data_IF_620918658988
#
_entry.id   IF_620918658988
#
_cell.length_a   1.000
_cell.length_b   1.000
_cell.length_c   1.000
_cell.angle_alpha   90.00
_cell.angle_beta   90.00
_cell.angle_gamma   90.00
#
_symmetry.space_group_name_H-M   'P 1'
#
loop_
_entity.id
_entity.type
_entity.pdbx_description
1 polymer ?
#
# COMPACT_ATOMS: atom_id res chain seq x y z
N UNK A 1 7.01 17.44 -73.73
CA UNK A 1 6.59 19.19 -73.85
C UNK A 1 7.76 18.74 -72.32
N UNK A 2 8.49 20.03 -72.20
CA UNK A 2 9.49 20.20 -70.87
C UNK A 2 8.43 20.48 -69.99
N UNK A 3 8.13 19.50 -68.91
CA UNK A 3 7.56 20.69 -67.65
C UNK A 3 8.25 21.57 -67.56
N UNK A 4 7.64 22.94 -66.33
CA UNK A 4 8.47 23.61 -65.79
C UNK A 4 8.96 23.54 -64.67
N UNK A 5 9.53 24.10 -63.91
CA UNK A 5 10.20 24.07 -62.82
C UNK A 5 9.02 24.93 -61.64
N UNK A 6 8.70 23.73 -60.69
CA UNK A 6 7.33 24.22 -59.77
C UNK A 6 7.60 25.38 -59.17
N UNK A 7 8.85 26.30 -58.69
CA UNK A 7 9.10 26.99 -57.82
C UNK A 7 8.95 28.13 -58.56
N UNK A 8 7.56 29.49 -58.04
CA UNK A 8 7.00 30.36 -58.67
C UNK A 8 7.89 31.67 -59.05
N UNK A 9 7.78 31.93 -60.11
CA UNK A 9 8.39 32.70 -61.04
C UNK A 9 9.93 31.93 -61.71
N UNK A 10 10.26 30.95 -61.47
CA UNK A 10 11.30 30.41 -62.25
C UNK A 10 10.98 30.06 -63.56
N UNK A 11 11.47 30.49 -64.81
CA UNK A 11 11.45 30.19 -66.00
C UNK A 11 11.95 29.34 -66.84
N UNK A 12 12.83 28.49 -65.96
CA UNK A 12 13.19 27.30 -66.38
C UNK A 12 12.84 25.96 -66.45
N UNK A 13 13.01 25.43 -67.60
CA UNK A 13 12.53 24.05 -67.95
C UNK A 13 12.97 23.23 -66.51
N UNK A 14 12.40 22.16 -65.82
CA UNK A 14 12.42 21.23 -65.11
C UNK A 14 13.81 20.47 -65.86
N UNK A 15 14.61 19.96 -65.14
CA UNK A 15 16.01 18.74 -64.99
C UNK A 15 15.38 17.72 -64.72
N UNK A 16 14.77 17.75 -63.39
CA UNK A 16 14.42 16.49 -62.19
C UNK A 16 13.33 16.87 -61.53
N UNK A 17 12.63 15.73 -61.24
CA UNK A 17 11.71 15.77 -60.44
C UNK A 17 12.30 15.19 -58.87
N UNK A 18 11.75 15.96 -58.00
CA UNK A 18 12.66 15.62 -56.66
C UNK A 18 11.60 14.47 -56.02
N UNK A 19 12.39 13.22 -55.77
CA UNK A 19 11.37 12.29 -54.98
C UNK A 19 10.88 12.90 -53.39
N UNK A 20 12.04 13.48 -52.55
CA UNK A 20 11.27 14.04 -51.37
C UNK A 20 10.39 14.88 -51.52
N UNK A 21 10.11 15.62 -52.20
CA UNK A 21 8.87 16.62 -52.37
C UNK A 21 8.05 16.74 -53.60
N UNK A 22 8.31 15.33 -54.37
CA UNK A 22 7.52 15.46 -55.62
C UNK A 22 7.44 16.87 -56.25
N UNK A 23 8.48 17.42 -56.14
CA UNK A 23 8.30 18.74 -56.89
C UNK A 23 9.28 18.91 -58.20
N UNK A 24 8.76 19.25 -59.26
CA UNK A 24 9.50 19.12 -60.64
C UNK A 24 10.70 20.73 -60.51
N UNK A 25 11.81 20.18 -60.43
CA UNK A 25 12.90 21.24 -60.26
C UNK A 25 14.10 21.39 -61.40
N UNK A 26 14.18 22.57 -61.44
CA UNK A 26 15.72 23.23 -62.35
C UNK A 26 16.89 22.66 -61.66
N UNK A 27 18.17 22.55 -62.40
CA UNK A 27 19.49 22.31 -61.46
C UNK A 27 19.42 23.43 -60.72
N UNK A 28 19.29 25.09 -60.53
CA UNK A 28 20.23 25.35 -59.62
C UNK A 28 19.03 25.07 -58.46
N UNK A 29 17.76 25.39 -58.56
CA UNK A 29 16.72 25.30 -57.52
C UNK A 29 16.66 23.62 -56.64
N UNK A 30 17.32 22.69 -57.51
CA UNK A 30 17.55 21.20 -57.40
C UNK A 30 18.62 21.39 -55.87
N UNK A 31 19.94 22.00 -56.14
CA UNK A 31 20.87 21.92 -55.94
C UNK A 31 20.72 23.25 -54.49
N UNK A 32 19.72 24.28 -54.44
CA UNK A 32 19.12 25.11 -53.29
C UNK A 32 18.20 24.39 -52.29
N UNK A 33 17.51 23.66 -52.84
CA UNK A 33 17.00 22.63 -52.04
C UNK A 33 17.73 21.30 -51.45
N UNK A 34 18.77 20.53 -52.11
CA UNK A 34 19.59 19.88 -51.32
C UNK A 34 20.54 20.70 -50.78
N UNK A 35 21.36 22.11 -50.97
CA UNK A 35 21.52 22.82 -49.68
C UNK A 35 20.78 22.79 -48.41
N UNK A 36 19.27 23.45 -48.87
CA UNK A 36 18.31 23.70 -47.51
C UNK A 36 17.88 22.46 -47.08
N UNK A 37 18.21 21.24 -47.58
CA UNK A 37 18.16 20.05 -46.57
C UNK A 37 19.42 19.73 -45.63
N UNK A 38 20.41 19.84 -46.28
CA UNK A 38 21.78 19.79 -45.45
C UNK A 38 21.90 21.03 -44.42
N UNK A 39 21.51 22.00 -44.28
CA UNK A 39 21.43 23.28 -43.75
C UNK A 39 20.41 22.97 -42.31
N UNK A 40 19.93 21.68 -42.54
CA UNK A 40 18.79 21.60 -41.94
C UNK A 40 19.11 20.47 -41.13
N UNK A 41 20.59 19.80 -41.08
CA UNK A 41 20.94 18.30 -40.68
C UNK A 41 22.20 19.18 -39.90
N UNK A 42 22.58 20.45 -39.36
CA UNK A 42 23.56 21.04 -38.94
C UNK A 42 23.10 21.84 -37.41
N UNK A 43 21.72 21.94 -37.35
CA UNK A 43 21.03 22.11 -35.90
C UNK A 43 20.75 20.97 -35.59
N UNK A 44 20.11 19.31 -36.01
CA UNK A 44 20.29 18.48 -35.32
C UNK A 44 21.50 17.83 -34.83
N UNK A 45 22.64 18.15 -35.60
CA UNK A 45 23.84 17.95 -34.90
C UNK A 45 24.05 18.45 -33.45
N UNK A 46 23.60 19.26 -33.80
CA UNK A 46 23.50 20.49 -32.68
C UNK A 46 22.99 20.14 -30.84
N UNK A 47 22.17 19.26 -31.25
CA UNK A 47 21.15 18.97 -30.52
C UNK A 47 21.35 17.66 -30.05
N UNK A 48 22.10 16.95 -31.09
CA UNK A 48 22.90 15.56 -30.77
C UNK A 48 24.01 15.99 -29.51
N UNK A 49 25.00 16.83 -30.18
CA UNK A 49 25.63 17.02 -29.44
C UNK A 49 25.50 17.65 -27.97
N UNK A 50 24.71 18.55 -27.82
CA UNK A 50 24.03 18.92 -26.76
C UNK A 50 23.62 17.69 -25.86
N UNK A 51 22.81 16.82 -26.38
CA UNK A 51 22.17 15.69 -25.64
C UNK A 51 23.80 14.77 -25.03
N UNK A 52 24.97 14.54 -26.05
CA UNK A 52 25.46 14.20 -25.62
C UNK A 52 26.92 14.97 -24.20
N UNK A 53 26.72 16.38 -24.40
CA UNK A 53 27.19 16.81 -23.32
C UNK A 53 26.00 16.96 -22.47
N UNK A 54 24.84 16.60 -22.02
CA UNK A 54 23.94 16.58 -21.22
C UNK A 54 24.44 15.04 -20.15
N UNK A 55 24.12 13.95 -21.37
CA UNK A 55 24.62 12.93 -20.97
C UNK A 55 25.93 12.68 -19.77
N UNK A 56 27.09 13.39 -20.61
CA UNK A 56 28.26 13.10 -19.58
C UNK A 56 27.92 14.14 -18.56
N UNK A 57 26.97 15.40 -18.31
CA UNK A 57 27.47 16.01 -17.33
C UNK A 57 26.02 15.39 -16.03
N UNK A 58 25.60 14.19 -16.35
CA UNK A 58 24.52 13.64 -15.47
C UNK A 58 25.34 12.97 -14.68
N UNK A 59 24.97 13.44 -13.28
CA UNK A 59 24.95 13.20 -12.25
C UNK A 59 24.66 11.82 -11.53
N UNK A 60 25.06 10.89 -12.09
CA UNK A 60 24.50 9.22 -11.91
C UNK A 60 25.02 8.97 -10.66
N UNK A 61 26.04 9.44 -9.96
CA UNK A 61 26.35 9.20 -8.37
C UNK A 61 25.99 9.45 -7.41
N UNK A 62 24.79 10.67 -7.58
CA UNK A 62 23.46 11.33 -6.80
C UNK A 62 22.31 10.35 -6.46
N UNK A 63 22.10 9.51 -7.53
CA UNK A 63 20.64 8.82 -7.08
C UNK A 63 21.71 7.39 -6.56
N UNK A 64 22.51 6.88 -6.94
CA UNK A 64 23.50 6.11 -6.22
C UNK A 64 23.63 6.08 -4.63
N UNK A 65 24.25 7.52 -4.53
CA UNK A 65 24.10 8.12 -3.16
C UNK A 65 22.73 7.68 -1.96
N UNK A 66 21.74 7.93 -2.45
CA UNK A 66 20.73 8.32 -1.77
C UNK A 66 20.11 7.07 -1.91
N UNK A 67 20.18 6.10 -2.59
CA UNK A 67 19.56 4.48 -2.79
C UNK A 67 20.56 4.01 -1.72
N UNK A 68 21.90 3.93 -1.54
CA UNK A 68 22.64 3.46 -0.35
C UNK A 68 22.37 4.31 1.08
N UNK A 69 22.07 5.48 1.06
CA UNK A 69 21.05 5.54 2.25
C UNK A 69 20.73 5.07 2.30
N UNK A 70 19.04 5.37 1.93
CA UNK A 70 18.18 4.03 2.33
C UNK A 70 18.42 2.59 2.66
N UNK A 71 19.37 2.38 1.98
CA UNK A 71 19.88 0.69 2.54
C UNK A 71 20.87 0.67 3.85
N UNK A 72 21.46 2.22 4.11
CA UNK A 72 21.75 2.46 5.06
C UNK A 72 20.65 2.55 6.46
N UNK A 73 19.67 3.59 6.23
CA UNK A 73 18.68 3.46 7.49
C UNK A 73 17.63 1.95 7.22
N UNK A 74 17.63 1.71 6.45
CA UNK A 74 16.89 0.01 7.13
C UNK A 74 17.96 -0.56 8.16
N UNK A 75 19.73 -0.51 7.03
CA UNK A 75 20.39 -1.24 8.09
C UNK A 75 20.08 -0.81 9.31
N UNK A 76 19.94 0.44 9.88
CA UNK A 76 20.44 0.79 10.89
C UNK A 76 18.74 0.74 12.02
N UNK A 77 17.77 0.46 11.18
CA UNK A 77 16.60 0.55 11.69
C UNK A 77 16.26 -0.82 12.05
N UNK A 78 16.90 -2.11 10.89
CA UNK A 78 17.22 -3.30 11.88
C UNK A 78 17.64 -3.54 13.07
N UNK A 79 18.78 -2.91 13.10
CA UNK A 79 19.69 -3.32 14.88
C UNK A 79 18.96 -2.40 15.93
N UNK A 80 18.22 -1.72 15.40
CA UNK A 80 17.10 -0.78 16.74
C UNK A 80 16.16 -1.83 16.55
N UNK A 81 15.39 -2.65 15.69
CA UNK A 81 14.66 -3.53 16.24
C UNK A 81 15.15 -4.88 16.80
N UNK A 82 16.31 -5.27 16.25
CA UNK A 82 17.10 -6.47 17.04
C UNK A 82 17.45 -5.83 18.62
N UNK A 83 18.00 -5.05 18.78
CA UNK A 83 18.08 -4.47 19.80
C UNK A 83 17.11 -4.49 20.97
N UNK A 84 16.12 -3.82 20.45
CA UNK A 84 14.48 -3.43 20.89
C UNK A 84 14.24 -4.85 21.74
N UNK A 85 14.04 -6.23 20.60
CA UNK A 85 13.20 -7.39 20.54
C UNK A 85 14.29 -8.20 21.83
N UNK A 86 15.90 -7.64 21.76
CA UNK A 86 16.82 -8.38 22.59
C UNK A 86 16.22 -7.67 24.54
N UNK A 87 16.33 -6.78 24.83
CA UNK A 87 15.85 -5.83 25.86
C UNK A 87 14.37 -6.65 26.25
N UNK A 88 13.68 -6.51 25.76
CA UNK A 88 11.99 -7.23 25.90
C UNK A 88 12.40 -8.82 25.97
N UNK A 89 13.03 -9.51 25.71
CA UNK A 89 13.37 -10.96 26.42
C UNK A 89 14.14 -10.88 27.64
N UNK A 90 15.07 -9.95 27.42
CA UNK A 90 15.47 -9.72 29.05
C UNK A 90 14.32 -9.55 30.02
N UNK A 91 13.67 -8.11 29.91
CA UNK A 91 12.88 -8.18 30.95
C UNK A 91 11.64 -9.09 31.41
N UNK A 92 11.38 -9.68 29.99
CA UNK A 92 10.72 -11.14 30.63
C UNK A 92 11.20 -11.79 31.13
N UNK A 93 12.55 -12.53 30.52
CA UNK A 93 13.09 -13.49 31.80
C UNK A 93 13.17 -12.79 32.88
N UNK A 94 13.98 -11.14 33.35
CA UNK A 94 13.58 -10.75 34.86
C UNK A 94 12.65 -10.99 35.22
N UNK A 95 11.23 -10.94 35.09
CA UNK A 95 9.59 -10.75 35.43
C UNK A 95 10.50 -12.19 36.02
N UNK A 96 10.02 -13.51 35.06
CA UNK A 96 9.70 -14.97 35.33
C UNK A 96 10.63 -15.65 36.57
N UNK A 97 11.86 -14.91 36.76
CA UNK A 97 12.96 -14.57 37.70
C UNK A 97 12.23 -14.53 39.01
N UNK A 98 11.82 -12.53 38.91
CA UNK A 98 11.45 -12.14 39.98
C UNK A 98 10.08 -12.85 40.63
N UNK A 99 9.25 -12.96 40.21
CA UNK A 99 7.43 -13.88 40.52
C UNK A 99 8.17 -15.55 40.69
N UNK A 100 9.26 -15.86 40.28
CA UNK A 100 9.36 -17.43 40.94
C UNK A 100 10.06 -17.03 42.43
N UNK A 101 10.73 -15.88 42.62
CA UNK A 101 11.77 -15.57 43.95
C UNK A 101 9.98 -15.02 44.69
N UNK A 102 9.51 -14.09 44.39
CA UNK A 102 8.51 -13.56 45.17
C UNK A 102 7.72 -14.49 45.65
N UNK A 103 7.67 -15.66 45.14
CA UNK A 103 6.74 -16.82 45.52
C UNK A 103 7.25 -17.41 46.63
N UNK A 104 7.99 -17.65 46.68
CA UNK A 104 9.35 -18.08 47.93
C UNK A 104 9.53 -17.05 48.73
N UNK A 105 9.50 -15.77 49.21
CA UNK A 105 9.05 -15.17 49.90
C UNK A 105 7.58 -14.65 50.61
N UNK A 106 6.92 -14.81 49.73
CA UNK A 106 5.30 -14.55 50.56
C UNK A 106 5.65 -16.24 51.24
N UNK A 107 5.81 -17.03 50.83
CA UNK A 107 6.11 -18.85 51.57
C UNK A 107 6.40 -18.51 52.55
N UNK A 108 8.04 -18.03 52.77
CA UNK A 108 8.95 -17.70 53.92
C UNK A 108 7.91 -16.40 54.86
N UNK A 109 7.48 -15.38 54.40
CA UNK A 109 6.36 -14.86 55.26
C UNK A 109 5.59 -15.63 55.97
N UNK A 110 4.68 -16.61 55.46
CA UNK A 110 3.87 -17.53 55.93
C UNK A 110 4.37 -18.19 56.93
N UNK A 111 5.45 -18.77 56.81
CA UNK A 111 5.51 -19.35 57.63
C UNK A 111 6.28 -18.94 59.32
N UNK A 112 6.32 -17.79 59.05
CA UNK A 112 7.08 -16.57 60.24
C UNK A 112 5.81 -16.57 60.60
N UNK A 113 4.69 -16.13 59.73
CA UNK A 113 3.20 -15.68 60.82
C UNK A 113 3.05 -17.01 61.33
N UNK A 114 2.97 -18.70 61.01
CA UNK A 114 2.53 -19.36 61.74
C UNK A 114 3.62 -19.64 63.27
N UNK A 115 4.73 -19.39 63.04
CA UNK A 115 6.08 -19.56 63.78
C UNK A 115 5.19 -18.58 65.44
N UNK A 116 4.86 -17.45 64.89
CA UNK A 116 4.71 -15.80 65.83
C UNK A 116 3.65 -16.68 66.52
N UNK A 117 2.26 -17.02 65.83
CA UNK A 117 1.37 -17.12 66.08
C UNK A 117 1.07 -18.56 66.86
N UNK A 118 2.06 -19.54 66.83
CA UNK A 118 2.07 -20.88 67.33
C UNK A 118 2.99 -20.42 68.99
N UNK A 119 3.58 -19.00 69.22
CA UNK A 119 4.87 -18.69 70.44
C UNK A 119 3.56 -18.08 71.10
N UNK A 120 2.67 -17.22 70.35
CA UNK A 120 1.86 -16.45 70.89
C UNK A 120 0.61 -17.32 71.76
N UNK A 121 0.60 -18.10 71.22
CA UNK A 121 -0.71 -19.40 71.76
C UNK A 121 -0.09 -19.55 72.64
N UNK A 122 1.56 -19.79 73.00
CA UNK A 122 1.69 -20.92 73.95
C UNK A 122 1.14 -22.72 73.96
N UNK A 123 0.31 -22.82 72.87
CA UNK A 123 0.19 -24.47 72.92
C UNK A 123 0.51 -25.17 71.43
N UNK A 124 1.62 -25.31 71.69
CA UNK A 124 2.47 -25.82 70.45
C UNK A 124 2.51 -27.72 70.35
N UNK A 125 2.27 -28.24 69.88
CA UNK A 125 1.97 -29.53 69.53
C UNK A 125 3.71 -29.84 68.53
N UNK A 126 3.88 -31.20 68.74
CA UNK A 126 4.85 -31.79 67.91
C UNK A 126 4.82 -31.96 67.13
N UNK A 127 3.03 -31.83 66.35
CA UNK A 127 2.29 -32.14 65.10
C UNK A 127 2.97 -30.81 64.35
N UNK A 128 2.73 -29.64 64.96
CA UNK A 128 2.65 -28.27 64.52
C UNK A 128 4.44 -28.18 64.41
N UNK A 129 5.26 -28.70 65.29
CA UNK A 129 6.58 -28.34 64.47
C UNK A 129 7.20 -29.35 63.45
N UNK A 130 6.35 -30.33 63.55
CA UNK A 130 6.64 -31.47 62.51
C UNK A 130 6.41 -30.75 60.87
N UNK A 131 5.48 -30.44 60.81
CA UNK A 131 4.59 -29.88 59.34
C UNK A 131 5.49 -28.52 58.77
N UNK A 132 6.30 -27.69 60.12
CA UNK A 132 6.95 -26.46 59.95
C UNK A 132 8.30 -26.71 59.17
N UNK A 133 8.61 -28.20 60.50
CA UNK A 133 9.98 -28.64 59.29
C UNK A 133 10.01 -29.58 58.11
N UNK A 134 8.40 -29.16 57.32
CA UNK A 134 8.48 -30.42 56.46
C UNK A 134 8.15 -29.31 55.19
N UNK A 135 7.76 -28.59 55.89
CA UNK A 135 7.27 -26.88 54.78
C UNK A 135 8.60 -26.17 54.49
N UNK A 136 9.28 -26.24 55.88
CA UNK A 136 10.68 -25.32 55.58
C UNK A 136 11.87 -25.97 54.83
N UNK A 137 11.86 -27.33 54.45
CA UNK A 137 12.22 -28.55 54.02
C UNK A 137 12.04 -28.22 52.28
N UNK A 138 10.51 -28.25 52.12
CA UNK A 138 10.39 -28.16 50.53
C UNK A 138 11.11 -26.52 50.65
N UNK A 139 10.40 -25.87 51.01
CA UNK A 139 11.33 -24.44 50.32
C UNK A 139 12.75 -23.91 50.65
N UNK A 140 12.95 -24.89 51.37
CA UNK A 140 14.66 -25.28 50.47
C UNK A 140 14.80 -25.32 49.19
N UNK A 141 14.15 -26.83 48.97
CA UNK A 141 14.33 -27.32 47.85
C UNK A 141 13.82 -26.84 46.13
N UNK A 142 12.64 -25.82 47.20
CA UNK A 142 12.23 -25.19 45.56
C UNK A 142 13.36 -23.92 45.84
N UNK A 143 13.94 -23.43 46.25
CA UNK A 143 15.31 -22.28 46.52
C UNK A 143 16.09 -23.24 44.97
N UNK A 144 16.75 -24.66 45.82
CA UNK A 144 17.76 -24.76 45.27
C UNK A 144 17.50 -25.43 44.11
N UNK A 145 16.38 -25.48 43.32
CA UNK A 145 15.66 -25.70 42.39
C UNK A 145 16.03 -24.72 41.46
N UNK A 146 15.74 -23.37 41.78
CA UNK A 146 15.59 -21.71 41.54
C UNK A 146 17.01 -21.78 40.67
N UNK A 147 17.90 -22.14 42.20
CA UNK A 147 19.25 -21.63 41.94
C UNK A 147 19.84 -22.58 40.34
N UNK A 148 19.73 -23.88 40.15
CA UNK A 148 20.14 -24.46 39.68
C UNK A 148 19.91 -24.72 38.00
N UNK A 149 17.99 -24.13 37.47
CA UNK A 149 18.27 -24.66 36.30
C UNK A 149 16.25 -23.76 36.30
N UNK A 150 16.79 -22.45 36.47
CA UNK A 150 15.03 -22.10 36.54
C UNK A 150 14.79 -21.53 34.87
N UNK A 151 15.55 -22.03 33.65
CA UNK A 151 15.03 -21.86 32.19
C UNK A 151 15.97 -22.47 31.31
N UNK A 152 14.97 -23.14 30.35
CA UNK A 152 16.16 -22.92 29.38
C UNK A 152 15.86 -21.93 28.07
N UNK A 153 16.85 -21.52 26.82
CA UNK A 153 16.59 -20.16 26.50
C UNK A 153 16.94 -21.27 24.82
N UNK A 154 16.04 -21.42 23.83
CA UNK A 154 15.96 -21.67 23.17
C UNK A 154 15.99 -20.73 21.86
N UNK A 155 17.32 -20.53 21.42
CA UNK A 155 17.85 -19.75 20.49
C UNK A 155 17.67 -20.11 18.90
N UNK A 156 16.45 -19.32 17.69
CA UNK A 156 17.13 -20.01 16.63
C UNK A 156 17.37 -18.59 15.54
N UNK A 157 18.06 -19.25 14.71
CA UNK A 157 19.15 -17.83 13.64
C UNK A 157 17.89 -17.27 13.41
N UNK A 158 18.36 -15.78 13.06
CA UNK A 158 17.69 -14.97 12.31
C UNK A 158 17.91 -15.76 10.61
N UNK A 159 17.24 -15.83 10.16
CA UNK A 159 17.03 -15.65 8.45
C UNK A 159 16.61 -14.60 7.62
N UNK A 160 17.69 -14.17 7.24
CA UNK A 160 17.04 -12.93 6.04
C UNK A 160 17.27 -13.19 4.91
N UNK A 161 16.28 -13.42 4.55
CA UNK A 161 15.09 -13.10 3.32
C UNK A 161 15.80 -12.60 2.19
N UNK A 162 15.94 -13.06 0.51
CA UNK A 162 16.56 -12.29 -0.70
C UNK A 162 15.34 -11.56 -0.76
N UNK A 163 13.63 -11.81 -0.37
CA UNK A 163 12.65 -10.91 -0.10
C UNK A 163 12.94 -9.78 0.39
N UNK A 164 13.50 -9.56 1.23
CA UNK A 164 13.74 -7.84 1.91
C UNK A 164 14.42 -6.75 2.04
N UNK A 165 15.51 -7.21 0.41
CA UNK A 165 15.46 -5.88 -0.29
C UNK A 165 15.37 -5.95 -1.75
N UNK A 166 14.45 -5.26 -2.57
CA UNK A 166 14.23 -5.51 -3.99
C UNK A 166 15.10 -4.42 -4.67
N UNK A 167 16.17 -4.72 -5.25
CA UNK A 167 16.71 -3.73 -6.27
C UNK A 167 16.42 -3.40 -7.64
N UNK A 168 15.08 -3.25 -7.65
CA UNK A 168 14.25 -3.11 -9.18
C UNK A 168 14.91 -1.98 -9.53
N UNK A 169 15.01 -2.26 -11.21
CA UNK A 169 15.58 -1.73 -12.27
C UNK A 169 14.04 -0.57 -12.13
N UNK A 170 14.20 0.79 -12.22
CA UNK A 170 13.29 1.84 -12.60
C UNK A 170 12.65 0.92 -13.86
N UNK A 171 11.07 0.20 -13.93
CA UNK A 171 11.34 -0.06 -15.35
C UNK A 171 10.70 1.78 -15.60
N UNK A 172 11.35 2.61 -16.78
CA UNK A 172 10.50 3.35 -17.05
C UNK A 172 9.32 3.41 -18.11
N UNK A 173 8.78 2.53 -17.97
CA UNK A 173 7.79 1.64 -18.89
C UNK A 173 6.30 2.46 -17.74
N UNK A 174 5.64 3.81 -18.51
CA UNK A 174 4.50 4.10 -17.64
C UNK A 174 3.49 3.23 -18.18
N UNK A 175 3.05 2.74 -17.37
CA UNK A 175 1.19 2.07 -17.38
C UNK A 175 0.77 2.76 -18.73
N UNK A 176 0.67 1.97 -19.12
CA UNK A 176 -0.48 2.76 -20.95
C UNK A 176 -1.38 1.70 -20.79
N UNK A 177 -2.48 2.10 -20.95
CA UNK A 177 -3.63 1.55 -20.85
C UNK A 177 -3.96 0.87 -22.14
N UNK A 178 -3.90 1.49 -23.05
CA UNK A 178 -3.68 1.22 -24.69
C UNK A 178 -3.50 0.27 -25.00
N UNK A 179 -1.90 -0.68 -24.07
CA UNK A 179 -1.57 -1.43 -24.31
C UNK A 179 -2.25 -2.82 -23.51
N UNK A 180 -3.15 -2.67 -22.68
CA UNK A 180 -3.79 -3.65 -21.51
C UNK A 180 -3.99 -4.74 -22.52
N UNK A 181 -3.25 -5.55 -21.92
CA UNK A 181 -3.40 -7.04 -22.94
C UNK A 181 -5.04 -7.80 -22.38
N UNK A 182 -5.05 -8.69 -23.10
CA UNK A 182 -6.30 -9.71 -22.47
C UNK A 182 -5.77 -10.43 -20.96
N UNK A 183 -6.68 -10.37 -20.13
CA UNK A 183 -6.70 -11.34 -19.17
C UNK A 183 -5.51 -12.63 -19.59
N UNK A 184 -5.02 -12.43 -19.10
CA UNK A 184 -4.22 -14.07 -18.99
C UNK A 184 -4.11 -14.74 -17.74
N UNK A 185 -5.30 -14.54 -16.71
CA UNK A 185 -5.66 -15.64 -15.61
C UNK A 185 -6.94 -14.45 -15.09
N UNK A 186 -7.99 -15.49 -14.86
CA UNK A 186 -9.41 -15.83 -14.03
C UNK A 186 -9.47 -16.18 -13.12
N UNK A 187 -9.84 -15.47 -11.96
CA UNK A 187 -10.35 -15.97 -11.06
C UNK A 187 -11.56 -15.84 -10.35
N UNK A 188 -12.47 -16.84 -10.54
CA UNK A 188 -13.81 -16.61 -10.48
C UNK A 188 -14.63 -16.17 -9.27
N UNK A 189 -15.14 -15.42 -9.19
CA UNK A 189 -15.34 -14.43 -8.08
C UNK A 189 -16.97 -15.51 -6.77
N UNK A 190 -16.93 -15.82 -6.03
CA UNK A 190 -18.20 -16.82 -4.85
C UNK A 190 -19.28 -15.56 -5.32
N UNK A 191 -20.59 -16.12 -5.76
CA UNK A 191 -21.68 -15.33 -5.43
C UNK A 191 -21.91 -14.51 -3.88
N UNK A 192 -21.63 -13.41 -3.62
CA UNK A 192 -22.25 -12.50 -2.75
C UNK A 192 -20.94 -12.06 -1.81
N UNK A 193 -19.45 -12.64 -2.74
CA UNK A 193 -18.48 -11.67 -1.79
C UNK A 193 -18.67 -9.78 -2.50
N UNK A 194 -18.22 -9.50 -1.03
CA UNK A 194 -17.68 -7.96 -1.22
C UNK A 194 -17.30 -7.57 -2.40
N UNK A 195 -16.77 -6.57 -3.19
CA UNK A 195 -15.99 -6.17 -4.26
C UNK A 195 -14.75 -5.66 -3.41
N UNK A 196 -14.00 -5.93 -2.76
CA UNK A 196 -12.78 -5.50 -1.90
C UNK A 196 -12.00 -6.51 -2.70
N UNK A 197 -10.47 -5.84 -3.37
CA UNK A 197 -9.51 -6.27 -3.07
C UNK A 197 -7.95 -5.71 -2.66
N UNK A 198 -7.36 -5.84 -2.42
CA UNK A 198 -5.81 -5.44 -2.15
C UNK A 198 -4.69 -6.27 -2.17
N UNK A 199 -3.66 -5.71 -2.08
CA UNK A 199 -2.38 -6.92 -2.23
C UNK A 199 -1.05 -5.97 -0.79
N UNK A 200 -0.35 -6.95 -0.82
CA UNK A 200 1.14 -6.77 0.39
C UNK A 200 2.13 -7.04 -0.74
N UNK A 201 2.14 -6.50 -2.14
CA UNK A 201 3.21 -7.13 -3.29
C UNK A 201 3.05 -8.95 -2.96
N UNK A 202 3.30 -9.69 -2.22
CA UNK A 202 3.48 -11.33 -2.02
C UNK A 202 2.02 -11.49 -2.24
N UNK A 203 0.98 -11.37 -1.66
CA UNK A 203 -0.38 -11.89 -2.07
C UNK A 203 -1.35 -10.72 -2.50
N UNK A 204 -2.46 -11.55 -3.12
CA UNK A 204 -3.37 -11.18 -3.74
C UNK A 204 -4.41 -10.80 -2.19
N UNK A 205 -5.28 -10.03 -1.73
CA UNK A 205 -6.13 -10.53 -0.77
C UNK A 205 -7.38 -10.66 -1.44
N UNK A 206 -8.57 -11.20 -1.37
CA UNK A 206 -9.59 -11.14 -1.95
C UNK A 206 -10.54 -12.01 -1.11
N UNK A 207 -11.88 -11.18 -0.88
CA UNK A 207 -13.24 -11.84 -0.08
C UNK A 207 -13.85 -12.94 -0.98
N UNK A 208 -13.61 -14.01 -1.23
CA UNK A 208 -14.42 -15.20 -1.51
C UNK A 208 -15.20 -15.79 -0.68
N UNK A 209 -16.41 -15.35 -0.44
CA UNK A 209 -17.64 -16.18 0.77
C UNK A 209 -17.37 -17.21 0.73
N UNK A 210 -16.97 -17.82 2.20
CA UNK A 210 -16.66 -16.92 3.06
C UNK A 210 -15.78 -16.29 4.09
N UNK A 211 -14.91 -16.74 3.06
CA UNK A 211 -13.50 -16.45 3.60
C UNK A 211 -13.08 -15.34 2.95
N UNK A 212 -11.73 -14.84 3.73
CA UNK A 212 -10.62 -13.79 2.77
C UNK A 212 -9.57 -14.71 2.45
N UNK A 213 -9.34 -14.62 1.58
CA UNK A 213 -8.10 -15.83 0.74
C UNK A 213 -7.34 -14.76 -0.35
N UNK A 214 -5.91 -15.73 -0.05
CA UNK A 214 -4.55 -15.46 -0.32
C UNK A 214 -4.21 -15.49 -1.90
N UNK A 215 -4.33 -14.97 -2.59
CA UNK A 215 -3.51 -15.30 -3.54
C UNK A 215 -2.08 -15.56 -4.18
N UNK A 216 -1.02 -16.14 -4.73
CA UNK A 216 0.26 -15.84 -5.30
C UNK A 216 0.04 -15.05 -6.53
N UNK A 217 1.48 -14.78 -6.85
CA UNK A 217 1.70 -14.62 -8.56
C UNK A 217 1.04 -14.96 -9.33
N UNK A 218 1.29 -17.02 -9.55
CA UNK A 218 0.78 -17.82 -9.91
C UNK A 218 -0.72 -18.08 -10.20
N UNK A 219 -1.52 -16.90 -9.00
CA UNK A 219 -3.33 -16.91 -8.65
C UNK A 219 -3.64 -18.26 -8.28
N UNK A 220 -2.69 -18.96 -7.75
CA UNK A 220 -2.87 -19.96 -6.66
C UNK A 220 -3.38 -19.57 -5.37
N UNK A 221 -5.03 -20.30 -5.05
CA UNK A 221 -4.73 -20.04 -3.82
C UNK A 221 -4.64 -20.36 -2.44
N UNK A 222 -3.49 -19.79 -1.79
CA UNK A 222 -2.57 -20.19 -0.99
C UNK A 222 -2.72 -20.16 0.28
N UNK A 223 -3.98 -19.67 0.77
CA UNK A 223 -4.55 -19.72 2.35
C UNK A 223 -5.54 -19.16 2.14
N UNK A 224 -6.27 -19.47 3.06
CA UNK A 224 -7.76 -18.06 3.55
C UNK A 224 -8.07 -18.34 5.07
N UNK A 225 -8.67 -17.36 5.23
CA UNK A 225 -9.53 -17.34 6.33
C UNK A 225 -10.99 -17.28 6.62
N UNK A 226 -11.75 -18.03 7.54
CA UNK A 226 -12.96 -17.16 7.23
C UNK A 226 -13.54 -16.32 7.69
N UNK A 227 -13.96 -15.61 7.06
CA UNK A 227 -14.68 -13.79 7.36
C UNK A 227 -16.14 -14.07 8.11
N UNK A 228 -16.16 -13.63 9.36
CA UNK A 228 -17.52 -14.18 10.08
C UNK A 228 -17.84 -12.51 10.56
N UNK A 229 -17.45 -11.74 10.22
CA UNK A 229 -17.33 -9.94 10.44
C UNK A 229 -18.19 -9.45 9.48
N UNK A 230 -19.17 -9.81 8.73
CA UNK A 230 -20.08 -9.05 8.13
C UNK A 230 -19.71 -8.54 6.84
N UNK A 231 -20.42 -7.27 6.37
CA UNK A 231 -20.18 -6.75 5.24
C UNK A 231 -18.26 -6.28 5.30
N UNK A 232 -17.61 -6.60 4.14
CA UNK A 232 -16.46 -5.60 4.05
C UNK A 232 -16.56 -4.29 3.07
N UNK A 233 -16.34 -3.33 3.83
CA UNK A 233 -16.28 -2.10 2.41
C UNK A 233 -14.94 -1.68 1.77
N UNK A 234 -14.26 -2.10 2.43
CA UNK A 234 -12.71 -1.39 2.24
C UNK A 234 -11.35 -2.46 2.70
N UNK A 235 -10.24 -2.20 2.16
CA UNK A 235 -8.79 -3.39 2.45
C UNK A 235 -7.89 -2.46 2.16
N UNK A 236 -7.08 -1.97 2.30
CA UNK A 236 -5.37 -1.57 2.20
C UNK A 236 -4.14 -2.75 2.79
N UNK A 237 -3.27 -2.77 2.46
CA UNK A 237 -2.14 -3.10 3.44
C UNK A 237 -1.39 -2.10 4.06
N UNK A 238 -0.63 -2.99 5.42
CA UNK A 238 0.15 -1.33 5.97
C UNK A 238 1.43 -2.46 6.02
N UNK A 239 2.61 -1.50 5.48
CA UNK A 239 3.52 -1.69 5.66
C UNK A 239 4.42 -2.01 7.40
N UNK A 240 3.95 -0.70 7.84
CA UNK A 240 4.53 -0.79 9.22
C UNK A 240 4.03 -1.57 10.57
N UNK A 241 2.73 -1.85 9.99
CA UNK A 241 2.11 -3.26 10.92
C UNK A 241 2.23 -4.37 10.36
N UNK A 242 2.79 -4.50 9.18
CA UNK A 242 2.76 -5.75 8.25
C UNK A 242 1.37 -6.75 8.24
N UNK A 243 0.85 -6.03 8.65
CA UNK A 243 -0.89 -6.39 8.24
C UNK A 243 -1.61 -6.00 7.23
N UNK A 244 -2.67 -6.53 6.50
CA UNK A 244 -4.13 -6.35 6.26
C UNK A 244 -4.87 -5.33 7.16
N UNK A 245 -5.12 -4.37 6.72
CA UNK A 245 -6.26 -3.38 7.06
C UNK A 245 -8.03 -3.53 6.34
N UNK A 246 -8.82 -4.23 7.24
CA UNK A 246 -10.41 -4.26 6.62
C UNK A 246 -11.59 -4.12 7.23
N UNK A 247 -11.76 -2.71 6.38
CA UNK A 247 -12.71 -2.13 7.05
C UNK A 247 -14.25 -2.89 6.96
N UNK A 248 -14.85 -3.51 8.18
CA UNK A 248 -15.84 -3.53 8.41
C UNK A 248 -16.78 -3.22 8.35
N UNK A 249 -18.31 -3.20 8.38
CA UNK A 249 -19.73 -2.01 8.46
C UNK A 249 -19.11 -0.83 9.70
N UNK A 250 -18.57 -1.54 10.72
CA UNK A 250 -18.61 -0.95 12.22
C UNK A 250 -17.42 -0.49 12.15
N UNK A 251 -16.14 -1.18 12.37
CA UNK A 251 -15.10 -2.16 12.73
C UNK A 251 -13.84 -2.00 12.10
N UNK A 252 -12.73 -1.72 12.29
CA UNK A 252 -11.55 -1.89 11.82
C UNK A 252 -10.90 -3.39 12.11
N UNK A 253 -10.48 -4.15 11.33
CA UNK A 253 -9.50 -5.35 11.49
C UNK A 253 -8.17 -5.40 11.20
N UNK A 254 -7.49 -6.26 11.87
CA UNK A 254 -5.91 -6.44 11.23
C UNK A 254 -6.09 -8.16 10.90
N UNK A 255 -5.78 -7.88 9.73
CA UNK A 255 -5.62 -10.13 9.17
C UNK A 255 -4.12 -9.80 8.92
N UNK A 256 -3.28 -10.79 9.82
CA UNK A 256 -2.10 -11.24 9.78
C UNK A 256 -2.12 -12.61 8.64
N UNK A 257 -1.53 -12.09 7.77
CA UNK A 257 -1.03 -12.69 6.71
C UNK A 257 -0.14 -14.73 6.88
N UNK A 258 0.61 -14.60 8.15
CA UNK A 258 1.85 -15.25 8.54
C UNK A 258 0.93 -16.13 9.74
N UNK A 259 0.31 -15.81 10.32
CA UNK A 259 -0.83 -16.48 11.11
C UNK A 259 -1.83 -16.82 11.21
N UNK A 260 -2.59 -16.34 10.12
CA UNK A 260 -3.80 -16.07 9.43
C UNK A 260 -5.00 -15.78 10.70
N UNK A 261 -4.61 -14.83 12.09
CA UNK A 261 -5.30 -14.25 12.84
C UNK A 261 -5.83 -13.01 12.14
N UNK A 262 -7.49 -12.77 12.77
CA UNK A 262 -8.04 -11.25 12.63
C UNK A 262 -8.32 -10.60 13.98
N UNK A 263 -7.99 -9.79 13.94
CA UNK A 263 -7.47 -9.20 15.14
C UNK A 263 -8.45 -7.55 14.73
N UNK A 264 -9.56 -7.54 16.08
CA UNK A 264 -10.46 -6.49 16.10
C UNK A 264 -9.87 -5.09 16.61
N UNK A 265 -9.55 -3.76 15.92
CA UNK A 265 -9.17 -2.59 16.76
C UNK A 265 -10.05 -2.11 17.75
N UNK A 266 -9.96 -2.52 19.06
CA UNK A 266 -10.87 -1.99 19.74
C UNK A 266 -10.73 -0.24 20.41
N UNK A 267 -9.48 0.06 19.60
CA UNK A 267 -9.06 1.51 19.80
C UNK A 267 -9.46 2.43 19.50
N UNK A 268 -10.24 2.18 17.91
CA UNK A 268 -11.50 3.16 17.20
C UNK A 268 -12.95 2.98 17.70
N UNK A 269 -13.18 4.26 17.32
CA UNK A 269 -14.70 4.20 17.91
C UNK A 269 -15.61 3.26 16.46
N UNK A 270 -16.83 3.06 16.93
CA UNK A 270 -17.35 2.60 15.65
C UNK A 270 -18.06 4.14 14.85
N UNK A 271 -17.52 3.36 13.71
CA UNK A 271 -18.33 4.50 12.78
C UNK A 271 -18.99 3.64 10.94
N UNK A 272 -19.47 4.94 10.20
CA UNK A 272 -19.60 3.68 9.42
C UNK A 272 -18.63 4.21 7.88
N UNK A 273 -17.96 3.10 7.97
CA UNK A 273 -16.75 3.52 6.98
C UNK A 273 -16.85 3.25 5.88
N UNK A 274 -16.30 3.82 4.91
CA UNK A 274 -16.42 3.91 3.49
C UNK A 274 -15.16 3.21 3.08
N UNK A 275 -13.81 4.08 3.12
CA UNK A 275 -12.68 3.85 2.05
C UNK A 275 -11.75 3.85 3.71
N UNK A 276 -10.61 3.14 3.02
CA UNK A 276 -8.87 3.56 3.45
C UNK A 276 -7.81 3.14 2.91
N UNK A 277 -6.97 3.68 3.21
CA UNK A 277 -5.59 3.77 2.63
C UNK A 277 -4.62 4.39 4.03
N UNK A 278 -3.34 3.58 3.23
CA UNK A 278 -1.83 3.83 4.25
C UNK A 278 -0.99 4.62 3.54
N UNK A 279 -0.13 5.23 4.09
CA UNK A 279 1.31 5.11 4.10
C UNK A 279 1.78 4.46 4.62
N UNK A 280 3.36 4.87 4.75
CA UNK A 280 4.38 3.84 5.93
C UNK A 280 4.01 4.58 7.58
N UNK A 281 3.51 5.13 7.80
CA UNK A 281 2.92 5.65 8.88
C UNK A 281 1.50 5.77 9.41
N UNK A 282 1.06 6.22 8.68
CA UNK A 282 -0.38 6.72 8.79
C UNK A 282 -1.46 5.96 7.98
N UNK A 283 -2.90 5.86 8.74
CA UNK A 283 -3.67 4.68 8.20
C UNK A 283 -4.73 6.34 7.85
N UNK A 284 -5.42 6.82 6.53
CA UNK A 284 -6.65 7.64 6.63
C UNK A 284 -7.80 6.84 6.27
N UNK A 285 -9.10 6.66 7.11
CA UNK A 285 -10.11 6.48 6.44
C UNK A 285 -11.41 7.41 6.34
N UNK A 286 -12.03 7.47 5.32
CA UNK A 286 -13.01 8.42 4.92
C UNK A 286 -14.62 7.67 5.78
N UNK A 287 -15.75 8.24 6.25
CA UNK A 287 -16.89 7.91 6.31
C UNK A 287 -17.79 7.54 5.61
N UNK A 288 -18.33 6.67 5.04
CA UNK A 288 -19.87 6.50 4.21
C UNK A 288 -20.55 7.49 5.03
N UNK A 289 -20.96 8.42 4.99
CA UNK A 289 -21.95 9.38 5.03
C UNK A 289 -21.96 10.71 4.75
N UNK A 290 -22.78 11.40 4.35
CA UNK A 290 -23.00 12.63 3.52
C UNK A 290 -22.85 13.85 4.39
N UNK A 291 -22.49 14.85 5.06
CA UNK A 291 -20.92 15.20 4.43
C UNK A 291 -19.94 14.48 5.26
N UNK A 292 -19.31 13.17 4.23
CA UNK A 292 -18.15 12.35 4.55
C UNK A 292 -16.93 13.07 5.56
N UNK A 293 -16.30 12.66 6.22
CA UNK A 293 -15.51 12.97 7.15
C UNK A 293 -14.08 11.77 6.82
N UNK A 294 -12.61 12.75 6.84
CA UNK A 294 -11.72 12.04 6.73
C UNK A 294 -10.89 11.84 7.88
N UNK A 295 -10.56 10.44 8.26
CA UNK A 295 -10.14 10.42 9.62
C UNK A 295 -7.89 10.02 9.71
N UNK A 296 -7.39 10.65 10.54
CA UNK A 296 -5.74 10.19 10.32
C UNK A 296 -5.66 9.79 11.51
N UNK A 297 -4.95 8.60 11.23
CA UNK A 297 -4.73 7.48 12.76
C UNK A 297 -2.71 7.07 12.48
N UNK A 298 -2.06 7.23 13.21
CA UNK A 298 -1.16 6.56 13.48
C UNK A 298 -1.41 4.89 12.86
N UNK A 299 -0.09 4.70 12.94
CA UNK A 299 -0.33 2.91 13.28
C UNK A 299 0.36 2.63 14.56
N UNK A 300 1.63 3.18 14.52
CA UNK A 300 2.91 2.76 15.71
C UNK A 300 2.65 3.78 17.01
N UNK A 301 3.22 3.61 17.92
CA UNK A 301 3.44 2.12 18.69
C UNK A 301 1.97 1.42 18.49
N UNK A 302 0.70 2.13 18.53
CA UNK A 302 -0.95 1.45 18.50
C UNK A 302 -1.44 2.88 17.34
N UNK A 303 -2.92 2.27 17.58
CA UNK A 303 -3.35 2.67 16.32
C UNK A 303 -4.21 3.74 17.07
N UNK A 304 -4.13 5.21 16.80
CA UNK A 304 -4.57 6.09 17.52
C UNK A 304 -5.21 7.34 16.46
N UNK A 305 -6.67 7.82 16.96
CA UNK A 305 -6.75 9.05 16.15
C UNK A 305 -5.63 10.28 16.75
N UNK A 306 -5.30 10.58 15.30
CA UNK A 306 -4.42 11.89 15.74
C UNK A 306 -5.34 13.04 14.56
N UNK A 307 -6.24 12.71 13.94
CA UNK A 307 -6.94 13.90 13.67
C UNK A 307 -7.81 13.68 12.71
N UNK A 308 -9.48 13.87 12.60
CA UNK A 308 -10.12 14.27 11.86
C UNK A 308 -10.97 15.54 10.96
N UNK A 309 -10.66 15.44 9.82
CA UNK A 309 -11.42 16.71 9.19
C UNK A 309 -12.45 15.39 8.46
N UNK A 310 -13.45 17.37 8.52
CA UNK A 310 -14.93 17.28 8.80
C UNK A 310 -15.59 18.17 7.56
N UNK A 311 -16.52 18.20 7.06
CA UNK A 311 -17.42 19.58 6.39
C UNK A 311 -16.92 20.93 7.01
N UNK A 312 -16.29 21.89 6.68
CA UNK A 312 -16.61 21.91 4.96
C UNK A 312 -15.04 21.41 4.27
N UNK A 313 -14.51 20.92 5.08
CA UNK A 313 -12.85 20.74 5.00
C UNK A 313 -13.04 20.06 3.84
N UNK A 314 -13.34 18.44 4.20
CA UNK A 314 -13.33 17.22 3.37
C UNK A 314 -14.26 17.31 2.02
N UNK A 315 -15.54 18.05 2.03
CA UNK A 315 -17.05 17.74 1.05
C UNK A 315 -17.74 19.03 1.40
N UNK A 316 -18.82 18.87 0.59
CA UNK A 316 -20.14 19.54 0.92
C UNK A 316 -20.95 18.90 1.62
N UNK A 317 -22.09 19.68 2.32
CA UNK A 317 -23.23 19.00 2.46
C UNK A 317 -23.91 17.78 2.44
N UNK A 318 -23.72 17.86 0.34
CA UNK A 318 -24.12 16.91 -0.59
C UNK A 318 -23.66 16.12 -1.07
N UNK A 319 -22.42 15.85 -0.47
CA UNK A 319 -21.23 15.52 -1.02
C UNK A 319 -20.61 13.97 -0.04
N UNK A 320 -20.56 13.22 -0.76
CA UNK A 320 -19.36 11.83 -0.04
C UNK A 320 -18.27 11.35 -0.41
N UNK A 321 -17.31 10.85 0.18
CA UNK A 321 -15.79 10.02 -0.44
C UNK A 321 -16.44 8.64 -0.87
N UNK A 322 -16.33 8.25 -2.12
CA UNK A 322 -16.23 7.27 -2.37
C UNK A 322 -15.34 6.44 -2.02
N UNK A 323 -13.87 6.56 -2.50
CA UNK A 323 -12.78 5.84 -2.38
C UNK A 323 -11.76 7.03 -1.79
N UNK A 324 -11.08 6.51 -1.28
CA UNK A 324 -9.65 7.35 -0.73
C UNK A 324 -8.43 6.46 -1.05
N UNK A 325 -7.41 7.24 -1.79
CA UNK A 325 -6.29 6.12 -2.17
C UNK A 325 -4.88 7.27 -1.42
N UNK A 326 -3.91 7.02 -0.76
CA UNK A 326 -2.48 8.01 -0.56
C UNK A 326 -1.31 7.28 -1.43
N UNK A 327 -0.90 8.14 -1.90
CA UNK A 327 0.20 8.12 -2.60
C UNK A 327 1.46 9.51 -2.14
N UNK A 328 2.55 8.86 -2.35
CA UNK A 328 3.69 10.13 -2.42
C UNK A 328 3.32 11.34 -1.78
N UNK A 329 2.62 11.59 -0.89
CA UNK A 329 2.43 12.29 0.31
C UNK A 329 1.33 12.97 -0.12
N UNK A 330 0.31 12.36 -1.10
CA UNK A 330 -0.87 12.94 -1.42
C UNK A 330 -2.13 12.08 -1.44
N UNK A 331 -3.21 12.66 -1.17
CA UNK A 331 -4.57 11.98 -0.81
C UNK A 331 -5.68 12.35 -2.38
N UNK A 332 -5.70 10.96 -2.86
CA UNK A 332 -6.80 11.25 -3.52
C UNK A 332 -7.89 11.16 -3.40
N UNK A 333 -8.99 11.96 -3.47
CA UNK A 333 -10.21 11.48 -3.32
C UNK A 333 -11.06 11.10 -4.36
N UNK A 334 -12.44 10.60 -4.32
CA UNK A 334 -13.38 10.26 -5.29
C UNK A 334 -14.21 10.98 -4.84
N UNK A 335 -15.04 12.19 -4.82
CA UNK A 335 -16.14 12.69 -4.18
C UNK A 335 -17.40 12.68 -5.48
N UNK A 336 -18.13 12.13 -4.94
CA UNK A 336 -19.68 12.05 -5.48
C UNK A 336 -20.47 13.51 -4.59
N UNK A 337 -21.36 13.43 -5.74
CA UNK A 337 -22.29 14.52 -5.15
C UNK A 337 -23.92 14.38 -5.48
N UNK A 338 -24.58 13.72 -4.45
CA UNK A 338 -26.15 13.07 -4.66
C UNK A 338 -26.56 14.13 -5.23
N UNK A 339 -26.52 15.62 -4.73
CA UNK A 339 -27.46 16.47 -5.83
C UNK A 339 -27.07 17.03 -7.11
N UNK A 340 -25.99 16.62 -7.78
CA UNK A 340 -25.66 16.82 -8.97
C UNK A 340 -25.52 15.32 -9.60
N UNK A 341 -25.72 14.24 -9.09
CA UNK A 341 -25.32 13.00 -9.49
C UNK A 341 -23.97 13.25 -10.04
N UNK A 342 -22.74 13.60 -9.68
CA UNK A 342 -21.35 14.42 -10.36
C UNK A 342 -20.68 13.70 -9.84
N UNK A 343 -19.54 12.99 -10.22
CA UNK A 343 -18.47 12.32 -9.57
C UNK A 343 -17.20 13.27 -10.11
N UNK A 344 -15.92 13.71 -9.36
CA UNK A 344 -14.88 14.12 -9.62
C UNK A 344 -13.20 13.53 -8.51
N UNK A 345 -12.56 13.66 -9.69
CA UNK A 345 -11.36 13.07 -8.25
C UNK A 345 -10.27 14.53 -8.10
N UNK A 346 -10.34 14.51 -6.60
CA UNK A 346 -9.80 15.53 -5.89
C UNK A 346 -8.41 14.83 -5.91
N UNK A 347 -7.05 15.80 -6.14
CA UNK A 347 -5.94 15.01 -5.41
C UNK A 347 -5.48 16.32 -4.29
N UNK A 348 -5.27 15.38 -3.30
CA UNK A 348 -4.93 16.64 -1.85
C UNK A 348 -3.69 16.76 -1.59
N UNK A 349 -2.87 17.40 -0.83
CA UNK A 349 -2.18 17.67 0.56
C UNK A 349 -2.27 16.41 1.50
N UNK A 350 -1.71 15.30 1.42
CA UNK A 350 -2.07 13.96 2.76
C UNK A 350 -2.18 15.01 4.10
N UNK A 351 -1.62 15.67 4.51
CA UNK A 351 -1.11 16.53 5.57
C UNK A 351 -1.86 17.58 5.79
N UNK A 352 -2.23 18.51 4.84
CA UNK A 352 -3.49 19.27 5.41
C UNK A 352 -4.51 19.55 4.81
N UNK A 353 -4.40 18.31 4.03
CA UNK A 353 -5.75 18.44 3.29
C UNK A 353 -6.24 19.18 1.73
N UNK A 354 -5.22 20.46 1.60
CA UNK A 354 -4.88 21.37 0.71
C UNK A 354 -5.43 20.55 -0.60
N UNK A 355 -6.43 21.08 -1.46
CA UNK A 355 -6.48 21.31 -2.90
C UNK A 355 -5.04 21.20 -3.83
N UNK A 356 -4.79 20.55 -4.25
CA UNK A 356 -3.61 20.12 -5.76
C UNK A 356 -4.33 20.67 -6.53
N UNK A 357 -5.48 19.54 -7.23
CA UNK A 357 -6.23 19.84 -8.59
C UNK A 357 -7.32 18.92 -8.24
N UNK A 358 -8.69 19.06 -9.15
CA UNK A 358 -9.82 18.27 -9.21
C UNK A 358 -9.82 18.26 -10.70
N UNK A 359 -10.71 16.87 -10.93
CA UNK A 359 -11.22 16.52 -12.58
C UNK A 359 -12.59 16.29 -12.28
N UNK A 360 -13.79 16.60 -13.11
CA UNK A 360 -14.58 16.14 -12.91
C UNK A 360 -14.55 14.91 -14.25
N UNK A 361 -15.32 13.82 -13.56
CA UNK A 361 -15.42 12.88 -14.93
C UNK A 361 -16.67 13.15 -15.37
N UNK A 362 -17.07 12.69 -16.61
CA UNK A 362 -17.82 12.51 -17.35
C UNK A 362 -18.67 11.16 -17.24
N UNK A 363 -19.55 11.03 -15.73
CA UNK A 363 -19.96 10.06 -15.99
C UNK A 363 -20.88 10.76 -15.09
N UNK A 364 -22.26 9.91 -14.85
CA UNK A 364 -23.45 10.24 -13.83
C UNK A 364 -23.49 8.78 -12.74
N UNK A 365 -23.64 9.22 -12.04
CA UNK A 365 -24.20 8.82 -10.55
C UNK A 365 -25.43 8.15 -10.23
N UNK A 366 -25.53 7.53 -11.22
CA UNK A 366 -27.31 6.97 -11.33
C UNK A 366 -27.14 5.74 -9.96
N UNK A 367 -26.54 5.26 -9.35
CA UNK A 367 -26.60 4.10 -8.14
C UNK A 367 -25.61 4.50 -7.18
N UNK A 368 -26.39 4.35 -6.36
CA UNK A 368 -25.28 4.09 -4.83
C UNK A 368 -23.74 3.35 -5.19
N UNK A 369 -23.48 3.14 -6.24
CA UNK A 369 -22.35 2.38 -6.59
C UNK A 369 -20.95 2.25 -6.82
N UNK A 370 -19.55 1.93 -6.14
CA UNK A 370 -18.93 2.39 -5.80
C UNK A 370 -18.00 2.99 -7.40
N UNK A 371 -17.93 3.79 -7.21
CA UNK A 371 -16.08 4.24 -7.89
C UNK A 371 -15.11 3.79 -6.98
N UNK A 372 -14.39 3.53 -7.61
CA UNK A 372 -12.78 3.11 -6.91
C UNK A 372 -11.41 4.01 -8.02
N UNK A 373 -10.77 3.91 -6.73
CA UNK A 373 -9.39 4.64 -7.37
C UNK A 373 -8.23 3.44 -7.06
N UNK A 374 -7.26 3.48 -7.58
CA UNK A 374 -5.82 3.05 -6.88
C UNK A 374 -4.52 3.58 -7.76
N UNK A 375 -3.62 3.61 -6.98
CA UNK A 375 -2.10 4.44 -7.34
C UNK A 375 -1.72 3.86 -8.27
N UNK A 376 -1.01 3.97 -9.48
CA UNK A 376 -0.23 3.52 -10.54
C UNK A 376 1.03 3.84 -10.16
N UNK A 377 1.98 3.36 -11.32
CA UNK A 377 3.39 3.72 -11.61
C UNK A 377 3.14 5.68 -12.06
N UNK A 378 4.22 5.89 -11.68
CA UNK A 378 4.50 7.71 -11.75
C UNK A 378 3.79 8.82 -11.37
N UNK A 379 3.42 8.61 -9.87
CA UNK A 379 2.28 9.33 -9.23
C UNK A 379 0.94 9.30 -10.30
N UNK A 380 1.20 8.62 -11.24
CA UNK A 380 -0.57 8.47 -11.78
C UNK A 380 -1.95 7.60 -11.58
N UNK A 381 -3.17 7.87 -11.73
CA UNK A 381 -4.20 7.00 -10.83
C UNK A 381 -5.10 6.77 -12.17
N UNK A 382 -5.52 5.44 -11.55
CA UNK A 382 -6.52 4.85 -12.35
C UNK A 382 -7.90 4.76 -11.60
N UNK A 383 -8.97 5.14 -12.04
CA UNK A 383 -10.38 5.08 -11.95
C UNK A 383 -10.92 3.90 -12.38
N UNK A 384 -11.98 3.37 -11.86
CA UNK A 384 -12.91 2.09 -12.23
C UNK A 384 -13.94 2.48 -12.23
N UNK A 385 -14.59 3.39 -12.85
CA UNK A 385 -15.94 3.26 -13.31
C UNK A 385 -16.94 2.24 -13.76
N UNK A 386 -17.47 1.85 -12.25
CA UNK A 386 -18.30 0.94 -12.46
C UNK A 386 -19.78 0.93 -13.54
N UNK A 387 -20.35 2.43 -13.73
CA UNK A 387 -21.35 2.90 -14.30
C UNK A 387 -21.23 2.67 -15.62
N UNK A 388 -19.95 3.20 -16.54
CA UNK A 388 -19.78 3.45 -17.72
C UNK A 388 -18.92 2.19 -18.35
N UNK A 389 -18.85 1.11 -17.26
CA UNK A 389 -17.88 -0.43 -17.49
C UNK A 389 -16.64 0.19 -18.23
N UNK A 390 -15.99 1.38 -17.86
CA UNK A 390 -14.44 1.42 -18.56
C UNK A 390 -13.35 1.69 -17.13
N UNK A 391 -11.88 1.91 -17.51
CA UNK A 391 -11.12 2.37 -16.80
C UNK A 391 -10.33 3.40 -17.36
N UNK A 392 -10.39 4.63 -16.16
CA UNK A 392 -9.65 5.92 -16.43
C UNK A 392 -8.39 6.23 -15.65
N UNK A 393 -7.37 6.71 -16.87
CA UNK A 393 -6.28 6.56 -16.60
C UNK A 393 -6.00 8.19 -16.10
N UNK A 394 -5.53 8.86 -15.32
CA UNK A 394 -5.02 10.31 -14.72
C UNK A 394 -3.99 10.96 -14.71
N UNK A 395 -3.33 11.50 -15.20
CA UNK A 395 -1.59 11.67 -14.96
C UNK A 395 -1.71 12.24 -13.46
N UNK A 396 -0.54 12.62 -12.94
CA UNK A 396 0.21 13.37 -11.71
C UNK A 396 -0.97 14.59 -11.75
N UNK A 397 -0.42 15.58 -12.92
CA UNK A 397 -1.32 16.65 -12.93
C UNK A 397 -2.66 16.93 -13.24
N UNK A 398 -3.46 16.15 -13.01
CA UNK A 398 -4.78 16.21 -12.70
C UNK A 398 -5.41 15.90 -14.45
N UNK A 399 -4.97 15.70 -15.19
CA UNK A 399 -5.69 15.41 -16.62
C UNK A 399 -5.59 13.81 -16.96
N UNK A 400 -7.06 14.03 -17.78
CA UNK A 400 -7.70 12.39 -18.15
C UNK A 400 -6.06 12.13 -19.23
N UNK A 401 -5.38 11.02 -19.20
CA UNK A 401 -4.51 10.25 -19.88
C UNK A 401 -5.15 9.35 -21.28
N UNK A 402 -5.95 8.64 -20.53
CA UNK A 402 -6.28 7.67 -21.23
C UNK A 402 -7.80 6.63 -20.62
N UNK A 403 -8.76 6.61 -21.31
CA UNK A 403 -10.19 5.61 -21.04
C UNK A 403 -10.10 4.84 -21.69
N UNK A 404 -10.55 3.90 -21.50
CA UNK A 404 -10.68 2.48 -21.64
C UNK A 404 -11.89 1.49 -21.62
N UNK A 405 -12.68 1.50 -22.51
CA UNK A 405 -13.96 0.36 -22.44
C UNK A 405 -13.37 -0.95 -21.85
N UNK A 406 -14.11 -1.46 -20.81
CA UNK A 406 -13.57 -2.65 -20.16
C UNK A 406 -14.58 -3.99 -20.65
N UNK A 407 -14.67 -4.99 -20.86
CA UNK A 407 -15.37 -5.92 -21.43
C UNK A 407 -16.33 -6.47 -20.37
N UNK A 408 -16.28 -6.03 -19.07
CA UNK A 408 -17.03 -6.60 -17.52
C UNK A 408 -17.10 -5.79 -16.76
N UNK A 409 -18.19 -5.05 -16.31
CA UNK A 409 -18.34 -4.14 -15.70
C UNK A 409 -17.46 -4.50 -14.02
N UNK A 410 -16.75 -3.70 -14.05
CA UNK A 410 -15.25 -3.21 -13.15
C UNK A 410 -15.47 -2.99 -12.21
N UNK A 411 -15.30 -3.64 -11.05
CA UNK A 411 -15.48 -2.84 -9.24
C UNK A 411 -14.28 -2.56 -8.75
N UNK A 412 -13.20 -2.65 -9.03
CA UNK A 412 -12.19 -2.73 -8.48
C UNK A 412 -10.84 -2.87 -9.10
N UNK A 413 -9.88 -1.71 -9.03
CA UNK A 413 -8.30 -2.31 -9.60
C UNK A 413 -7.08 -2.26 -8.67
N UNK A 414 -6.43 -3.00 -8.57
CA UNK A 414 -4.90 -2.85 -8.17
C UNK A 414 -3.81 -3.00 -8.58
N UNK A 415 -2.70 -2.46 -8.64
CA UNK A 415 -1.34 -2.74 -8.89
C UNK A 415 -0.91 -4.08 -8.48
N UNK A 416 -0.86 -4.98 -8.72
CA UNK A 416 -0.54 -5.81 -7.99
C UNK A 416 1.37 -6.16 -7.83
N UNK A 417 1.75 -6.00 -8.95
CA UNK A 417 3.52 -5.77 -9.19
C UNK A 417 3.30 -4.73 -10.37
N UNK A 418 5.07 -4.44 -10.69
CA UNK A 418 4.91 -3.32 -11.55
C UNK A 418 4.33 -3.37 -13.03
N UNK A 419 4.57 -4.52 -13.03
CA UNK A 419 3.46 -4.51 -14.67
C UNK A 419 2.20 -5.77 -14.41
N UNK A 420 1.52 -5.92 -13.15
CA UNK A 420 0.33 -6.53 -13.25
C UNK A 420 -0.94 -6.15 -12.49
N UNK A 421 -1.75 -5.78 -13.17
CA UNK A 421 -3.30 -5.20 -13.08
C UNK A 421 -3.89 -6.01 -12.90
N UNK A 422 -3.97 -6.05 -12.29
CA UNK A 422 -5.67 -6.97 -11.40
C UNK A 422 -7.01 -6.26 -11.00
N UNK A 423 -8.03 -6.69 -11.89
CA UNK A 423 -9.09 -5.94 -12.12
C UNK A 423 -10.29 -6.83 -11.67
N UNK A 424 -10.96 -6.35 -10.56
CA UNK A 424 -11.95 -7.07 -9.86
C UNK A 424 -12.92 -6.94 -10.83
N UNK A 425 -14.35 -7.68 -11.35
CA UNK A 425 -15.02 -7.12 -11.65
C UNK A 425 -16.77 -7.43 -10.84
N UNK A 426 -17.31 -7.83 -11.50
CA UNK A 426 -18.83 -8.33 -11.15
C UNK A 426 -18.78 -9.92 -10.32
N UNK A 427 -17.83 -10.23 -11.69
CA UNK A 427 -17.99 -12.17 -11.47
C UNK A 427 -17.17 -12.87 -11.30
N UNK A 428 -15.75 -11.84 -11.51
CA UNK A 428 -14.52 -12.83 -11.53
C UNK A 428 -13.13 -11.85 -11.30
N UNK A 429 -11.94 -12.07 -10.98
CA UNK A 429 -10.92 -11.13 -10.72
C UNK A 429 -10.08 -11.78 -12.11
N UNK A 430 -9.69 -10.67 -12.47
CA UNK A 430 -9.10 -10.92 -13.68
C UNK A 430 -7.83 -9.86 -14.05
N UNK A 431 -6.34 -10.55 -14.35
CA UNK A 431 -5.35 -9.98 -14.01
C UNK A 431 -4.46 -9.98 -15.86
N UNK A 432 -4.27 -8.50 -15.89
CA UNK A 432 -3.38 -7.91 -17.33
C UNK A 432 -2.07 -7.37 -16.83
N UNK A 433 -1.31 -8.20 -18.11
CA UNK A 433 0.04 -7.25 -18.29
C UNK A 433 -0.36 -5.81 -18.91
N UNK A 434 0.63 -5.19 -17.98
CA UNK A 434 0.65 -3.69 -18.35
C UNK A 434 2.23 -3.39 -18.81
N UNK A 435 2.35 -3.36 -20.05
CA UNK A 435 3.81 -3.16 -20.78
C UNK A 435 3.95 -1.80 -20.74
#
# INVERSE_FOLDING_TARGET
MSQSCSIKKCTRASRWLCDCCQQNLCLQHLNEHNASLISQLNPLTDEINALEYRLKTLDIQKPIVHSRQKLEEWRDDCHQKIDSFFEQKCQELDQLVNEKVDQQREELNRINLQITELIHAQETTPQDIDLLRSTIRQLKTNMKKIEQTCFTIDIHPLLIDETLVFINKKIERELDLSTLSPAYSIIPRSEGSFPSLTNNDRYLLMHQKPNLCFFDYEMNMVKQVLWSYGSIHDMCWSSALDRFIVLGKNNIYLVNDYTMTIDNVHTIEERHWGSCTCSDTILFASTNECPSSVLEFTLLPAIQLIREWKYPVTCTKDQCIADTVYNDGYLALLVMSESTKSVRMELRNAKTLDPMWAIKLDTMCLQKVAFRCCAITFNEWLIVDYETERLVQITKDGKIKKTVQYDSTPCRAVLFDLNTLAVLTVDDARLHTVQ
#
